data_IF_153751436735
#
_entry.id   IF_153751436735
#
_cell.length_a   1.000
_cell.length_b   1.000
_cell.length_c   1.000
_cell.angle_alpha   90.00
_cell.angle_beta   90.00
_cell.angle_gamma   90.00
#
_symmetry.space_group_name_H-M   'P 1'
#
loop_
_entity.id
_entity.type
_entity.pdbx_description
1 polymer ?
#
# COMPACT_ATOMS: atom_id res chain seq x y z
N UNK A 1 -1.20 5.87 3.02
CA UNK A 1 -2.25 6.72 4.02
C UNK A 1 -3.15 7.05 4.16
N UNK A 2 -3.25 7.66 3.63
CA UNK A 2 -4.94 7.72 3.03
C UNK A 2 -6.10 6.83 3.14
N UNK A 3 -5.77 5.97 2.40
CA UNK A 3 -7.26 4.04 2.89
C UNK A 3 -6.96 3.54 3.92
N UNK A 4 -5.47 3.96 4.31
CA UNK A 4 -4.96 3.41 5.82
C UNK A 4 -5.87 3.76 6.75
N UNK A 5 -6.21 5.01 6.79
CA UNK A 5 -6.86 5.88 7.88
C UNK A 5 -8.48 5.76 7.66
N UNK A 6 -8.85 5.47 6.12
CA UNK A 6 -10.20 5.25 5.86
C UNK A 6 -10.94 3.74 6.56
N UNK A 7 -10.16 3.27 6.45
CA UNK A 7 -9.86 1.64 6.57
C UNK A 7 -10.12 1.54 8.34
N UNK A 8 -9.49 2.34 9.03
CA UNK A 8 -9.36 2.62 10.34
C UNK A 8 -10.68 3.31 11.24
N UNK A 9 -11.53 3.60 10.32
CA UNK A 9 -11.98 4.59 10.86
C UNK A 9 -11.51 6.01 11.38
N UNK A 10 -10.62 6.74 11.15
CA UNK A 10 -10.15 8.03 11.71
C UNK A 10 -10.93 9.03 10.95
N UNK A 11 -11.40 9.87 11.61
CA UNK A 11 -12.34 11.25 11.45
C UNK A 11 -11.56 12.23 10.78
N UNK A 12 -10.26 12.32 10.58
CA UNK A 12 -8.75 13.13 10.34
C UNK A 12 -8.45 12.09 8.83
N UNK A 13 -8.44 12.94 7.58
CA UNK A 13 -7.72 12.41 6.34
C UNK A 13 -6.33 11.73 7.17
N UNK A 14 -5.96 10.75 7.62
CA UNK A 14 -4.41 10.34 7.60
C UNK A 14 -3.63 10.43 6.21
N UNK A 15 -3.03 11.54 6.88
CA UNK A 15 -1.43 12.29 5.48
C UNK A 15 -0.26 11.70 6.61
N UNK A 16 0.85 11.47 5.67
CA UNK A 16 2.28 11.89 5.60
C UNK A 16 2.57 12.70 6.89
N UNK A 17 2.18 13.90 7.11
CA UNK A 17 2.19 15.07 7.82
C UNK A 17 1.64 14.37 9.23
N UNK A 18 0.39 13.70 9.64
CA UNK A 18 0.03 13.43 11.01
C UNK A 18 1.01 12.49 11.13
N UNK A 19 1.99 11.45 10.88
CA UNK A 19 2.45 10.16 11.15
C UNK A 19 3.76 11.06 11.81
N UNK A 20 4.94 12.15 10.86
CA UNK A 20 5.84 12.70 11.51
C UNK A 20 4.52 13.89 12.73
N UNK A 21 3.45 14.00 12.96
CA UNK A 21 3.36 14.92 13.79
C UNK A 21 3.25 13.97 14.80
N UNK A 22 2.70 12.83 14.65
CA UNK A 22 3.05 12.27 16.04
C UNK A 22 3.82 11.84 16.73
N UNK A 23 5.03 11.23 15.40
CA UNK A 23 6.54 10.94 16.09
C UNK A 23 7.24 12.28 16.60
N UNK A 24 7.05 13.35 16.13
CA UNK A 24 7.27 14.41 16.55
C UNK A 24 7.06 15.07 18.12
N UNK A 25 5.95 14.47 18.51
CA UNK A 25 5.04 14.76 19.66
C UNK A 25 5.95 13.80 20.92
N UNK A 26 5.73 12.50 20.01
CA UNK A 26 6.56 11.38 20.90
C UNK A 26 8.14 11.91 21.28
N UNK A 27 9.50 12.55 20.47
CA UNK A 27 10.37 13.14 20.28
C UNK A 27 10.51 14.05 21.88
N UNK A 28 9.77 14.49 21.84
CA UNK A 28 9.48 15.82 22.58
C UNK A 28 9.08 15.30 23.88
N UNK A 29 8.71 14.45 24.22
CA UNK A 29 8.59 13.83 25.53
C UNK A 29 9.57 12.80 25.90
N UNK A 30 9.89 12.32 25.31
CA UNK A 30 11.29 11.56 25.22
C UNK A 30 12.39 11.95 26.12
N UNK A 31 12.84 11.35 27.18
CA UNK A 31 14.11 12.34 28.32
C UNK A 31 15.10 11.76 27.35
N UNK A 32 15.19 10.80 26.62
CA UNK A 32 16.61 10.40 25.58
C UNK A 32 16.52 10.68 24.63
N UNK A 33 15.94 11.71 24.01
CA UNK A 33 15.66 12.51 23.03
C UNK A 33 15.38 14.13 23.10
N UNK A 34 17.26 14.62 22.95
CA UNK A 34 17.39 16.11 22.72
C UNK A 34 16.44 16.54 21.74
N UNK A 35 16.43 18.68 21.99
CA UNK A 35 15.81 18.91 21.02
C UNK A 35 16.51 19.38 19.86
N UNK A 36 18.07 19.61 20.09
CA UNK A 36 18.68 19.38 18.81
C UNK A 36 19.04 18.16 18.22
N UNK A 37 18.62 16.61 18.81
CA UNK A 37 18.57 15.67 17.86
C UNK A 37 17.46 15.40 17.08
N UNK A 38 16.62 15.92 17.93
CA UNK A 38 15.18 16.22 17.13
C UNK A 38 14.83 16.67 16.25
N UNK A 39 15.27 18.17 16.42
CA UNK A 39 15.97 19.02 15.41
C UNK A 39 16.09 18.12 14.33
N UNK A 40 17.38 17.49 14.16
CA UNK A 40 18.14 16.68 13.32
C UNK A 40 17.51 15.73 12.40
N UNK A 41 16.64 14.31 13.58
CA UNK A 41 15.46 14.05 13.07
C UNK A 41 14.70 14.46 12.33
N UNK A 42 13.71 15.24 12.45
CA UNK A 42 12.94 15.74 11.86
C UNK A 42 13.36 17.13 11.19
N UNK A 43 15.07 17.23 10.51
CA UNK A 43 15.35 18.17 9.68
C UNK A 43 14.60 19.49 9.65
N UNK A 44 14.67 20.13 10.57
CA UNK A 44 14.48 21.50 11.24
C UNK A 44 15.72 22.33 11.28
N UNK A 45 15.86 23.24 10.87
CA UNK A 45 16.98 24.16 10.94
C UNK A 45 17.25 24.91 12.29
N UNK A 46 15.68 25.11 12.75
CA UNK A 46 15.09 25.72 14.02
C UNK A 46 14.37 25.05 15.02
N UNK A 47 14.18 24.70 16.38
CA UNK A 47 13.18 24.20 17.15
C UNK A 47 12.19 25.57 16.87
N UNK A 48 11.94 26.22 16.32
CA UNK A 48 10.93 27.13 16.38
C UNK A 48 9.99 26.65 15.24
N UNK A 49 10.73 26.15 14.08
CA UNK A 49 9.76 25.35 13.04
C UNK A 49 8.93 24.13 13.96
N UNK A 50 9.88 23.41 14.73
CA UNK A 50 9.25 22.59 15.94
C UNK A 50 8.12 23.17 16.17
N UNK A 51 8.07 24.03 17.28
CA UNK A 51 6.73 24.72 18.20
C UNK A 51 5.70 25.40 17.59
N UNK A 52 6.17 26.03 16.36
CA UNK A 52 4.81 26.35 15.24
C UNK A 52 4.26 24.76 14.42
N UNK A 53 4.55 24.33 14.61
CA UNK A 53 4.26 23.22 13.17
C UNK A 53 3.66 21.55 14.22
N UNK A 54 3.80 21.11 15.12
CA UNK A 54 4.04 20.16 15.96
C UNK A 54 3.64 20.35 17.48
N UNK A 55 3.79 21.23 17.91
CA UNK A 55 3.23 21.96 19.43
C UNK A 55 1.75 22.44 19.19
N UNK A 56 1.01 22.18 18.75
CA UNK A 56 -0.32 23.01 18.42
C UNK A 56 -1.35 22.66 19.46
N UNK A 57 -1.34 21.14 19.92
CA UNK A 57 -1.81 20.85 20.93
C UNK A 57 -1.55 20.35 22.25
N UNK A 58 -2.20 20.69 23.19
CA UNK A 58 -2.06 20.79 25.37
C UNK A 58 -2.58 19.14 25.06
N UNK A 59 -1.81 18.24 25.18
CA UNK A 59 -1.62 17.03 25.83
C UNK A 59 -1.31 16.60 27.09
N UNK A 60 -1.11 17.34 27.84
CA UNK A 60 -0.69 17.57 29.30
C UNK A 60 -2.16 17.90 29.94
N UNK A 61 -2.37 17.58 31.34
CA UNK A 61 -3.64 17.80 32.41
C UNK A 61 -2.91 18.97 32.99
N UNK A 62 -3.20 20.20 32.15
CA UNK A 62 -3.75 21.45 32.49
C UNK A 62 -4.11 22.19 34.39
N UNK A 63 -5.65 20.98 33.98
CA UNK A 63 -6.35 21.81 34.85
C UNK A 63 -5.82 20.74 36.48
N UNK A 64 -5.41 19.09 35.98
CA UNK A 64 -4.70 18.97 37.39
C UNK A 64 -3.37 19.40 38.03
N UNK A 65 -2.67 19.50 37.07
CA UNK A 65 -1.10 20.67 37.49
C UNK A 65 -1.87 21.84 38.40
N UNK A 66 -3.13 22.79 37.38
CA UNK A 66 -3.46 24.19 38.33
C UNK A 66 -3.82 23.64 39.68
N UNK A 67 -4.71 22.76 39.93
CA UNK A 67 -5.41 22.30 41.43
C UNK A 67 -4.84 21.62 42.20
N UNK A 68 -3.41 21.50 41.69
CA UNK A 68 -2.48 20.60 42.73
C UNK A 68 -2.61 19.12 42.84
N UNK A 69 -4.06 18.07 41.86
CA UNK A 69 -4.43 17.04 42.46
C UNK A 69 -3.91 16.06 41.55
N UNK A 70 -2.76 16.15 41.03
CA UNK A 70 -1.93 15.41 40.52
C UNK A 70 -2.66 15.24 38.67
N UNK A 71 -1.39 15.26 37.73
CA UNK A 71 -1.44 15.29 36.33
C UNK A 71 -2.18 14.36 35.89
N UNK A 72 -3.32 13.91 35.26
CA UNK A 72 -4.08 13.02 34.12
C UNK A 72 -3.44 13.27 33.29
N UNK A 73 -2.25 13.01 32.14
CA UNK A 73 -1.57 13.43 31.26
C UNK A 73 -1.31 12.33 30.46
N UNK A 74 -1.51 11.07 30.85
CA UNK A 74 -1.61 10.17 30.24
C UNK A 74 -3.21 9.68 29.64
N UNK A 75 -4.65 9.92 30.46
CA UNK A 75 -5.58 9.79 30.30
C UNK A 75 -5.89 11.32 28.78
N UNK A 76 -5.41 12.28 29.32
CA UNK A 76 -5.41 13.38 28.50
C UNK A 76 -5.17 13.19 26.77
N UNK A 77 -3.85 12.81 26.90
CA UNK A 77 -3.00 12.19 25.41
C UNK A 77 -3.63 11.31 24.94
N UNK A 78 -4.14 10.26 25.42
CA UNK A 78 -5.16 9.42 25.05
C UNK A 78 -6.05 9.48 24.51
N UNK A 79 -6.74 10.66 24.63
CA UNK A 79 -8.09 11.15 24.64
C UNK A 79 -7.52 12.50 23.27
N UNK A 80 -6.47 13.02 23.48
CA UNK A 80 -6.44 13.92 22.11
C UNK A 80 -5.87 13.01 21.27
N UNK A 81 -5.24 11.67 21.47
CA UNK A 81 -4.95 11.36 20.27
C UNK A 81 -5.35 10.52 19.14
N UNK A 82 -5.14 10.68 18.01
CA UNK A 82 -5.92 10.16 16.75
C UNK A 82 -6.68 8.89 16.89
N UNK A 83 -5.84 7.82 17.92
CA UNK A 83 -6.92 6.91 17.89
C UNK A 83 -8.30 7.06 19.21
N UNK A 84 -8.27 7.99 19.65
CA UNK A 84 -9.95 8.49 19.97
C UNK A 84 -10.71 9.07 18.96
N UNK A 85 -10.57 8.82 17.82
CA UNK A 85 -11.46 9.17 16.74
C UNK A 85 -11.44 7.72 15.92
N UNK A 86 -10.94 6.80 16.45
CA UNK A 86 -11.33 5.75 15.64
C UNK A 86 -12.43 5.21 15.78
N UNK A 87 -13.14 4.68 14.64
CA UNK A 87 -14.69 4.58 14.56
C UNK A 87 -15.36 3.78 13.81
N UNK A 88 -15.25 2.53 13.98
CA UNK A 88 -15.89 0.94 13.00
C UNK A 88 -16.67 0.85 12.65
N UNK A 89 -18.23 1.94 12.48
CA UNK A 89 -18.90 1.99 12.08
C UNK A 89 -18.91 2.54 10.55
N UNK A 90 -17.50 3.67 10.62
CA UNK A 90 -17.87 4.51 9.62
C UNK A 90 -17.63 4.35 8.63
N UNK A 91 -18.21 4.63 7.38
CA UNK A 91 -18.89 3.95 6.45
C UNK A 91 -17.29 4.60 5.40
N UNK A 92 -16.53 3.54 5.01
CA UNK A 92 -15.37 3.74 3.67
C UNK A 92 -15.27 2.75 2.17
N UNK A 93 -16.27 1.82 2.24
CA UNK A 93 -16.28 1.31 1.24
C UNK A 93 -18.38 1.28 0.88
N UNK A 94 -18.61 0.85 -0.37
CA UNK A 94 -19.76 1.27 -0.39
C UNK A 94 -20.23 -0.59 -0.74
N UNK A 95 -21.57 -0.79 -0.48
CA UNK A 95 -22.03 -1.96 -0.50
C UNK A 95 -21.85 -2.65 -2.12
N UNK A 96 -21.72 -3.83 -2.36
CA UNK A 96 -22.01 -4.60 -3.76
C UNK A 96 -22.78 -3.94 -4.43
N UNK A 97 -24.15 -4.00 -3.83
CA UNK A 97 -25.10 -3.24 -4.52
C UNK A 97 -25.38 -1.86 -5.17
N UNK A 98 -24.78 -0.97 -4.53
CA UNK A 98 -24.05 0.22 -4.21
C UNK A 98 -23.45 0.04 -6.11
N UNK A 99 -22.06 -0.14 -5.52
CA UNK A 99 -21.42 -0.37 -6.06
C UNK A 99 -22.04 -0.85 -7.94
N UNK A 100 -23.03 -1.53 -7.98
CA UNK A 100 -23.41 -2.22 -9.11
C UNK A 100 -24.55 -1.00 -9.40
N UNK A 101 -24.77 -0.73 -9.02
CA UNK A 101 -25.82 0.52 -9.53
C UNK A 101 -25.28 1.75 -9.98
N UNK A 102 -24.03 1.93 -9.80
CA UNK A 102 -22.78 3.33 -9.97
C UNK A 102 -22.25 2.78 -11.11
N UNK A 103 -22.42 1.61 -11.35
CA UNK A 103 -22.59 1.12 -13.01
C UNK A 103 -23.41 1.82 -14.18
N UNK A 104 -24.54 1.87 -13.67
CA UNK A 104 -26.05 1.91 -14.66
C UNK A 104 -26.30 3.54 -14.82
N UNK A 105 -25.05 4.32 -14.33
CA UNK A 105 -25.46 5.70 -14.35
C UNK A 105 -25.26 6.29 -15.60
N UNK A 106 -25.96 7.11 -16.29
CA UNK A 106 -25.91 7.76 -17.37
C UNK A 106 -24.70 7.78 -18.54
N UNK A 107 -23.87 8.98 -17.42
CA UNK A 107 -22.22 8.84 -17.59
C UNK A 107 -21.33 8.04 -17.90
N UNK A 108 -21.96 6.86 -16.57
CA UNK A 108 -20.93 6.06 -17.07
C UNK A 108 -21.32 4.76 -18.01
N UNK A 109 -22.89 4.79 -18.65
CA UNK A 109 -23.08 4.08 -19.47
C UNK A 109 -22.65 4.25 -20.96
N UNK A 110 -22.69 5.82 -20.84
CA UNK A 110 -22.02 6.93 -22.32
C UNK A 110 -20.68 6.61 -22.84
N UNK A 111 -19.96 6.69 -21.56
CA UNK A 111 -18.43 6.37 -21.56
C UNK A 111 -18.40 4.88 -21.80
N UNK A 112 -18.66 3.94 -21.70
CA UNK A 112 -18.44 2.34 -22.03
C UNK A 112 -19.29 2.43 -23.44
N UNK A 113 -20.32 2.83 -23.61
CA UNK A 113 -20.53 2.63 -25.21
C UNK A 113 -19.43 3.10 -26.31
N UNK A 114 -19.19 3.95 -25.83
CA UNK A 114 -17.78 5.06 -26.10
C UNK A 114 -16.20 4.13 -26.47
N UNK A 115 -16.39 3.61 -25.26
CA UNK A 115 -15.01 2.67 -25.74
C UNK A 115 -15.72 1.07 -26.28
N UNK A 116 -16.68 0.66 -26.05
CA UNK A 116 -17.29 -0.61 -27.21
C UNK A 116 -17.13 0.18 -28.35
N UNK A 117 -17.49 1.35 -28.99
CA UNK A 117 -18.22 1.89 -30.48
C UNK A 117 -15.91 1.81 -30.53
N UNK A 118 -15.82 2.22 -29.96
CA UNK A 118 -13.68 2.24 -30.21
C UNK A 118 -13.14 0.69 -30.36
N UNK A 119 -13.81 -0.11 -29.48
CA UNK A 119 -13.19 -1.80 -30.04
C UNK A 119 -13.24 -2.21 -31.30
N UNK A 120 -14.80 -2.01 -31.26
CA UNK A 120 -15.37 -2.74 -32.58
C UNK A 120 -14.33 -2.18 -34.19
N UNK A 121 -13.90 -0.49 -33.78
CA UNK A 121 -13.32 -0.25 -34.93
C UNK A 121 -12.02 -0.59 -35.06
N UNK A 122 -11.66 -1.60 -34.49
CA UNK A 122 -9.62 -2.79 -34.50
C UNK A 122 -10.23 -3.54 -35.30
N UNK A 123 -11.74 -4.10 -35.24
CA UNK A 123 -11.89 -5.58 -35.94
C UNK A 123 -12.11 -5.77 -37.42
N UNK A 124 -13.12 -4.78 -37.87
CA UNK A 124 -13.09 -4.14 -39.01
C UNK A 124 -11.81 -3.74 -40.50
N UNK A 125 -11.34 -3.44 -39.48
CA UNK A 125 -10.01 -3.18 -40.58
C UNK A 125 -8.73 -4.45 -40.75
N UNK A 126 -9.45 -5.03 -41.43
CA UNK A 126 -8.06 -6.39 -42.29
C UNK A 126 -8.56 -5.74 -43.64
N UNK A 127 -7.98 -5.04 -44.71
CA UNK A 127 -8.15 -5.13 -46.03
C UNK A 127 -7.01 -5.89 -47.01
N UNK A 128 -6.93 -6.75 -47.63
CA UNK A 128 -6.12 -7.34 -48.77
C UNK A 128 -5.08 -6.59 -48.87
N UNK A 129 -3.85 -7.47 -49.57
CA UNK A 129 -2.35 -7.02 -49.81
C UNK A 129 -2.60 -5.90 -50.88
N UNK A 130 -2.20 -4.82 -50.97
CA UNK A 130 -1.52 -4.19 -51.85
C UNK A 130 -0.45 -2.86 -50.86
N UNK A 131 0.81 -3.10 -51.42
CA UNK A 131 1.76 -2.30 -52.01
C UNK A 131 2.43 -1.19 -50.29
N UNK A 132 3.85 -1.11 -50.08
CA UNK A 132 4.34 -0.83 -48.76
C UNK A 132 4.27 0.70 -48.26
N UNK A 133 3.95 1.32 -49.21
CA UNK A 133 3.58 2.91 -48.39
C UNK A 133 2.30 3.05 -48.34
N UNK A 134 1.15 1.73 -48.25
CA UNK A 134 -0.54 1.76 -47.63
C UNK A 134 -0.02 1.09 -46.36
N UNK A 135 0.99 -0.12 -46.15
CA UNK A 135 1.17 -0.33 -44.82
C UNK A 135 1.87 0.35 -43.35
N UNK A 136 2.41 1.43 -43.97
CA UNK A 136 3.28 2.68 -42.78
C UNK A 136 1.21 3.46 -42.73
N UNK A 137 0.49 3.85 -43.59
CA UNK A 137 -0.54 4.26 -43.29
C UNK A 137 -1.30 3.77 -42.35
N UNK A 138 -1.33 2.03 -42.73
CA UNK A 138 -2.42 1.05 -42.22
C UNK A 138 -2.11 0.89 -40.97
N UNK A 139 -0.31 0.92 -40.79
CA UNK A 139 0.29 1.03 -39.19
C UNK A 139 0.08 2.23 -38.30
N UNK A 140 0.07 3.42 -38.97
CA UNK A 140 -0.65 4.98 -38.45
C UNK A 140 -1.83 4.74 -37.74
N UNK A 141 -2.97 4.62 -38.41
CA UNK A 141 -4.40 3.71 -38.66
C UNK A 141 -4.51 3.31 -37.26
N UNK A 142 -3.58 2.49 -37.31
CA UNK A 142 -4.12 0.79 -36.31
C UNK A 142 -3.41 1.79 -34.90
N UNK A 143 -2.50 2.52 -35.11
CA UNK A 143 -1.57 2.73 -33.47
C UNK A 143 -2.55 3.78 -33.48
N UNK A 144 -2.79 4.57 -33.84
CA UNK A 144 -4.34 5.82 -33.41
C UNK A 144 -5.32 5.10 -33.00
N UNK A 145 -5.96 4.07 -33.88
CA UNK A 145 -7.63 3.86 -33.28
C UNK A 145 -7.15 3.40 -31.41
N UNK A 146 -6.28 2.34 -31.73
CA UNK A 146 -6.06 1.53 -30.21
C UNK A 146 -5.24 2.88 -29.29
N UNK A 147 -4.57 4.03 -29.73
CA UNK A 147 -4.82 5.13 -29.07
C UNK A 147 -5.67 5.74 -28.07
N UNK A 148 -6.79 6.17 -29.25
CA UNK A 148 -8.31 6.63 -29.11
C UNK A 148 -9.23 5.46 -28.31
N UNK A 149 -8.42 4.13 -27.99
CA UNK A 149 -9.82 3.01 -27.46
C UNK A 149 -8.87 3.01 -26.07
N UNK A 150 -7.68 2.95 -25.94
CA UNK A 150 -7.12 3.01 -24.41
C UNK A 150 -7.54 4.51 -24.23
N UNK A 151 -7.63 5.62 -24.80
CA UNK A 151 -8.46 6.72 -24.12
C UNK A 151 -9.64 6.55 -23.45
N UNK A 152 -10.24 5.98 -24.40
CA UNK A 152 -11.64 6.06 -23.87
C UNK A 152 -11.63 4.78 -22.07
N UNK A 153 -10.83 3.79 -22.90
CA UNK A 153 -10.99 2.84 -21.38
C UNK A 153 -10.57 3.71 -20.07
N UNK A 154 -9.95 4.70 -20.23
CA UNK A 154 -8.98 5.45 -18.93
C UNK A 154 -10.15 6.65 -18.58
N UNK A 155 -10.73 7.15 -19.22
CA UNK A 155 -11.54 7.88 -19.34
C UNK A 155 -12.66 7.30 -18.48
N UNK A 156 -13.59 6.06 -18.76
CA UNK A 156 -14.08 5.35 -18.32
C UNK A 156 -14.20 4.79 -17.23
N UNK A 157 -12.66 3.90 -16.70
CA UNK A 157 -11.73 3.91 -15.53
C UNK A 157 -12.30 4.96 -14.28
N UNK A 158 -11.29 6.32 -14.95
CA UNK A 158 -11.56 7.30 -14.39
C UNK A 158 -12.74 7.93 -13.68
N UNK A 159 -14.22 7.90 -14.83
CA UNK A 159 -15.50 8.37 -14.30
C UNK A 159 -15.98 6.89 -13.18
N UNK A 160 -15.83 5.63 -13.38
CA UNK A 160 -16.37 4.65 -12.69
C UNK A 160 -15.96 5.11 -11.23
N UNK A 161 -14.40 5.41 -10.93
CA UNK A 161 -13.82 5.77 -9.89
C UNK A 161 -14.00 7.33 -9.35
N UNK A 162 -14.55 7.92 -10.36
CA UNK A 162 -15.13 9.47 -9.62
C UNK A 162 -16.42 9.69 -9.07
N UNK A 163 -17.56 8.36 -9.33
CA UNK A 163 -18.90 7.97 -9.21
C UNK A 163 -18.73 7.36 -7.78
N UNK A 164 -17.85 6.68 -7.71
CA UNK A 164 -17.49 6.36 -6.62
C UNK A 164 -17.02 7.04 -5.55
N UNK A 165 -16.27 7.47 -5.71
CA UNK A 165 -15.31 8.19 -4.36
C UNK A 165 -16.27 9.49 -4.32
N UNK A 166 -17.33 10.08 -4.87
CA UNK A 166 -18.36 10.98 -4.64
C UNK A 166 -19.36 10.01 -3.52
N UNK A 167 -20.10 9.05 -4.16
CA UNK A 167 -20.47 8.36 -3.79
C UNK A 167 -19.85 7.96 -2.15
N UNK A 168 -19.04 7.59 -1.85
CA UNK A 168 -18.54 7.25 -0.39
C UNK A 168 -18.07 8.73 0.38
N UNK A 169 -18.38 10.29 -0.22
CA UNK A 169 -18.59 11.60 0.11
C UNK A 169 -19.79 11.52 1.01
N UNK A 170 -20.91 11.21 -0.05
CA UNK A 170 -21.86 11.55 0.20
C UNK A 170 -22.60 10.40 1.70
N UNK A 171 -22.40 9.43 1.28
CA UNK A 171 -22.24 8.45 2.73
C UNK A 171 -21.49 8.31 3.86
N UNK A 172 -20.32 9.21 3.78
CA UNK A 172 -19.74 9.88 4.83
C UNK A 172 -20.30 11.33 5.64
N UNK A 173 -21.13 11.97 4.23
CA UNK A 173 -21.60 12.81 4.98
C UNK A 173 -22.91 12.50 5.77
N UNK A 174 -23.91 12.06 5.10
CA UNK A 174 -24.95 11.41 5.84
C UNK A 174 -24.79 10.69 6.75
N UNK A 175 -23.45 9.98 6.89
CA UNK A 175 -23.21 9.88 8.85
C UNK A 175 -22.56 10.38 9.62
N UNK A 176 -22.25 11.37 9.53
CA UNK A 176 -21.53 12.48 10.16
C UNK A 176 -22.97 12.86 10.79
N UNK A 177 -24.09 13.62 9.98
CA UNK A 177 -25.06 14.17 10.00
C UNK A 177 -26.10 12.87 10.64
N UNK A 178 -26.10 11.91 10.40
CA UNK A 178 -27.38 11.10 10.54
C UNK A 178 -26.92 10.45 12.46
N UNK A 179 -25.56 10.00 12.17
CA UNK A 179 -25.00 9.33 13.68
C UNK A 179 -25.56 10.08 14.74
N UNK A 180 -25.07 11.54 15.29
CA UNK A 180 -25.34 12.19 16.21
C UNK A 180 -26.53 12.35 16.45
N UNK A 181 -27.41 12.30 15.75
CA UNK A 181 -28.78 12.44 15.94
C UNK A 181 -29.44 10.87 16.31
N UNK A 182 -28.96 9.70 15.50
CA UNK A 182 -29.56 8.36 16.02
C UNK A 182 -28.89 7.89 17.61
N UNK A 183 -27.67 8.17 17.83
CA UNK A 183 -27.19 8.17 18.98
C UNK A 183 -27.77 8.67 20.18
N UNK A 184 -28.43 10.27 19.68
CA UNK A 184 -29.21 11.16 20.50
C UNK A 184 -30.31 10.13 21.30
N UNK A 185 -31.16 9.87 20.18
CA UNK A 185 -32.26 9.23 20.04
C UNK A 185 -32.45 8.00 21.32
N UNK A 186 -31.20 7.08 20.78
CA UNK A 186 -30.71 5.93 21.30
C UNK A 186 -30.89 6.65 22.96
N UNK A 187 -30.10 7.55 23.37
CA UNK A 187 -29.67 7.91 24.88
C UNK A 187 -31.08 8.63 25.01
N UNK A 188 -32.08 8.90 24.49
CA UNK A 188 -33.68 9.31 25.13
C UNK A 188 -34.18 8.01 25.49
N UNK A 189 -34.41 7.37 24.30
CA UNK A 189 -34.87 5.75 24.44
C UNK A 189 -34.23 4.92 25.86
N UNK A 190 -33.48 5.79 26.22
CA UNK A 190 -32.38 4.58 27.70
C UNK A 190 -32.11 3.17 27.14
N UNK A 191 -31.50 3.64 25.90
CA UNK A 191 -30.52 2.43 25.17
C UNK A 191 -28.95 3.29 25.14
N UNK A 192 -28.26 2.88 25.83
CA UNK A 192 -26.50 3.43 26.08
C UNK A 192 -25.96 2.36 25.19
N UNK A 193 -26.51 1.78 24.87
CA UNK A 193 -25.38 0.60 23.87
C UNK A 193 -26.24 -0.19 22.71
N UNK A 194 -25.58 -0.07 21.46
CA UNK A 194 -26.35 -0.86 20.24
C UNK A 194 -26.54 -2.09 20.58
N UNK A 195 -27.40 -2.42 19.93
CA UNK A 195 -27.68 -4.22 20.05
C UNK A 195 -27.29 -4.76 19.47
N UNK A 196 -26.12 -4.71 18.82
CA UNK A 196 -25.32 -5.20 17.92
C UNK A 196 -24.03 -5.49 18.63
N UNK A 197 -24.18 -4.26 19.73
CA UNK A 197 -22.76 -4.83 20.64
C UNK A 197 -22.60 -5.27 21.80
N UNK A 198 -24.33 -5.44 22.37
CA UNK A 198 -24.90 -6.49 23.33
C UNK A 198 -24.78 -8.03 22.91
N UNK A 199 -25.47 -7.94 21.46
CA UNK A 199 -25.21 -9.27 21.02
C UNK A 199 -23.63 -9.97 20.82
N UNK A 200 -22.51 -8.91 20.67
CA UNK A 200 -21.15 -9.10 20.34
C UNK A 200 -20.69 -9.68 21.55
N UNK A 201 -21.21 -8.72 22.80
CA UNK A 201 -20.64 -9.23 24.18
C UNK A 201 -21.50 -10.18 24.76
N UNK A 202 -22.56 -10.91 24.43
CA UNK A 202 -23.25 -12.35 24.45
C UNK A 202 -22.50 -13.44 23.96
N UNK A 203 -22.74 -13.12 22.37
CA UNK A 203 -21.94 -14.20 21.69
C UNK A 203 -20.30 -14.60 21.96
N UNK A 204 -19.05 -13.65 22.48
CA UNK A 204 -18.53 -13.93 22.97
C UNK A 204 -18.16 -14.70 24.34
N UNK A 205 -18.29 -16.08 24.13
CA UNK A 205 -18.01 -17.04 25.54
C UNK A 205 -16.69 -17.44 26.51
N UNK A 206 -16.31 -15.67 25.82
CA UNK A 206 -14.95 -15.46 26.47
C UNK A 206 -15.11 -15.09 28.14
N UNK A 207 -16.26 -14.01 28.17
CA UNK A 207 -16.47 -13.51 29.96
C UNK A 207 -17.06 -14.37 30.78
N UNK A 208 -16.60 -14.01 32.35
CA UNK A 208 -17.17 -14.88 33.52
C UNK A 208 -18.66 -13.79 33.70
N UNK A 209 -19.52 -14.60 34.32
CA UNK A 209 -21.01 -14.04 34.31
C UNK A 209 -20.54 -12.82 35.11
N UNK A 210 -19.86 -12.69 35.92
CA UNK A 210 -19.47 -11.52 37.20
C UNK A 210 -19.57 -10.27 36.13
N UNK A 211 -18.31 -10.32 35.11
CA UNK A 211 -17.88 -9.15 33.76
C UNK A 211 -19.47 -8.76 33.38
N UNK A 212 -20.51 -9.54 32.95
CA UNK A 212 -21.40 -9.28 31.93
C UNK A 212 -22.65 -8.66 33.17
N UNK A 213 -22.61 -9.00 34.48
CA UNK A 213 -23.45 -8.31 35.66
C UNK A 213 -22.94 -6.64 35.65
N UNK A 214 -21.60 -6.86 35.92
CA UNK A 214 -20.94 -5.70 36.43
C UNK A 214 -20.98 -4.45 34.67
N UNK A 215 -20.99 -4.95 33.30
CA UNK A 215 -21.14 -4.12 32.23
C UNK A 215 -22.93 -3.65 32.19
N UNK A 216 -23.69 -4.87 32.56
CA UNK A 216 -24.82 -4.68 32.75
C UNK A 216 -25.58 -3.12 33.56
N UNK A 217 -24.93 -3.74 34.65
CA UNK A 217 -25.53 -2.40 35.92
C UNK A 217 -24.77 -1.71 35.61
N UNK A 218 -23.32 -1.39 34.91
CA UNK A 218 -22.82 0.16 34.63
C UNK A 218 -23.39 1.14 33.92
N UNK A 219 -24.06 0.04 32.34
CA UNK A 219 -24.29 0.81 31.39
C UNK A 219 -25.73 0.89 31.32
N UNK A 220 -26.36 0.07 32.54
CA UNK A 220 -27.76 0.83 32.96
C UNK A 220 -28.14 2.06 32.65
N UNK A 221 -28.88 2.65 32.12
CA UNK A 221 -29.54 4.06 32.39
C UNK A 221 -30.04 4.61 33.81
N UNK A 222 -29.87 6.21 33.96
CA UNK A 222 -30.95 6.96 34.94
C UNK A 222 -31.97 6.68 35.09
N UNK A 223 -32.79 6.23 36.31
CA UNK A 223 -34.04 6.28 36.49
C UNK A 223 -34.72 7.74 36.52
N UNK A 224 -36.16 8.17 36.44
CA UNK A 224 -36.80 9.22 36.22
C UNK A 224 -36.65 9.72 37.41
N UNK A 225 -36.15 9.12 38.87
CA UNK A 225 -36.46 8.84 39.90
C UNK A 225 -34.94 9.33 40.74
N UNK A 226 -34.58 10.27 41.91
CA UNK A 226 -33.98 10.17 42.79
C UNK A 226 -33.36 8.78 43.01
N UNK A 227 -34.63 7.88 43.76
CA UNK A 227 -34.47 6.99 44.39
C UNK A 227 -33.62 5.38 43.64
N UNK A 228 -34.42 5.62 42.44
CA UNK A 228 -33.96 4.54 41.06
C UNK A 228 -32.31 4.99 40.55
N UNK A 229 -32.22 6.00 40.61
CA UNK A 229 -30.26 6.27 40.29
C UNK A 229 -30.18 6.04 41.54
N UNK A 230 -30.14 6.29 42.51
CA UNK A 230 -29.32 5.55 44.08
C UNK A 230 -29.50 4.26 43.85
N UNK A 231 -30.55 3.58 43.63
CA UNK A 231 -30.59 2.11 43.48
C UNK A 231 -29.61 1.41 42.37
N UNK A 232 -29.89 1.98 41.21
CA UNK A 232 -28.75 1.83 40.16
C UNK A 232 -27.36 2.23 40.54
N UNK A 233 -26.94 3.17 41.73
CA UNK A 233 -25.59 3.14 41.63
C UNK A 233 -25.28 2.27 42.84
N UNK A 234 -26.19 2.20 43.72
CA UNK A 234 -25.70 0.73 44.62
C UNK A 234 -25.29 -0.47 43.73
N UNK A 235 -26.37 -0.88 43.15
CA UNK A 235 -26.63 -2.06 42.58
C UNK A 235 -25.05 -2.03 41.06
N UNK A 236 -24.29 -1.10 40.95
CA UNK A 236 -23.20 -0.99 39.97
C UNK A 236 -22.19 -1.40 41.57
N UNK A 237 -21.97 -0.33 42.17
CA UNK A 237 -21.07 -0.79 43.45
C UNK A 237 -20.71 -2.24 43.49
N UNK A 238 -22.48 -2.86 43.86
CA UNK A 238 -22.29 -4.44 44.32
C UNK A 238 -21.63 -5.38 43.18
N UNK A 239 -21.96 -4.71 41.94
CA UNK A 239 -21.71 -5.52 40.67
C UNK A 239 -19.97 -5.34 40.56
N UNK A 240 -19.36 -4.23 40.94
CA UNK A 240 -17.92 -4.49 40.87
C UNK A 240 -17.78 -5.00 41.73
N UNK A 241 -18.09 -4.61 42.54
CA UNK A 241 -17.08 -5.06 44.52
C UNK A 241 -17.20 -6.57 44.10
N UNK A 242 -18.66 -7.45 44.02
CA UNK A 242 -18.32 -9.20 43.17
C UNK A 242 -17.52 -9.20 42.20
N UNK A 243 -16.83 -8.30 41.22
CA UNK A 243 -16.26 -9.06 39.99
C UNK A 243 -14.62 -8.58 40.85
N UNK A 244 -14.45 -7.55 41.53
CA UNK A 244 -13.39 -7.50 42.65
C UNK A 244 -11.92 -9.18 42.95
N UNK A 245 -12.61 -10.06 43.17
CA UNK A 245 -12.26 -11.21 43.62
C UNK A 245 -12.17 -12.12 42.17
N UNK A 246 -12.97 -12.06 41.13
CA UNK A 246 -12.73 -12.58 39.80
C UNK A 246 -11.49 -12.11 39.09
N UNK A 247 -10.31 -13.32 39.18
CA UNK A 247 -9.15 -13.62 38.12
C UNK A 247 -9.19 -13.54 36.84
N UNK A 248 -8.95 -12.12 36.05
CA UNK A 248 -9.19 -12.43 34.75
C UNK A 248 -8.24 -13.24 34.37
N UNK A 249 -8.10 -14.54 33.69
CA UNK A 249 -7.08 -15.49 33.46
C UNK A 249 -5.82 -14.87 33.09
N UNK A 250 -4.72 -15.66 32.68
CA UNK A 250 -3.08 -14.83 32.31
C UNK A 250 -3.75 -14.44 30.71
N UNK A 251 -3.56 -13.50 30.15
CA UNK A 251 -3.66 -12.67 29.05
C UNK A 251 -3.61 -13.90 28.12
N UNK A 252 -4.05 -14.73 27.27
CA UNK A 252 -3.84 -15.87 26.22
C UNK A 252 -3.09 -15.46 25.60
N UNK A 253 -1.77 -15.15 25.12
CA UNK A 253 -1.54 -14.59 23.60
C UNK A 253 -2.65 -15.14 23.07
N UNK A 254 -2.95 -13.90 22.28
CA UNK A 254 -3.54 -13.75 20.41
C UNK A 254 -2.82 -14.86 19.76
N UNK A 255 -4.11 -15.44 19.82
CA UNK A 255 -3.84 -16.50 18.50
C UNK A 255 -3.48 -15.19 17.42
N UNK A 256 -1.99 -14.98 16.95
CA UNK A 256 -2.03 -14.41 15.59
C UNK A 256 -2.56 -14.84 14.64
N UNK A 257 -3.77 -13.64 14.26
CA UNK A 257 -5.03 -14.49 13.31
C UNK A 257 -4.36 -14.80 12.03
N UNK A 258 -3.72 -16.09 12.22
CA UNK A 258 -3.58 -16.87 10.76
C UNK A 258 -4.68 -16.38 9.71
N UNK A 259 -3.85 -15.18 8.72
CA UNK A 259 -4.51 -14.40 7.83
C UNK A 259 -5.42 -16.02 7.06
N UNK A 260 -6.62 -15.84 6.88
CA UNK A 260 -7.79 -16.91 6.40
C UNK A 260 -7.09 -17.95 6.19
N UNK A 261 -7.18 -19.33 6.47
CA UNK A 261 -7.72 -19.81 5.66
C UNK A 261 -9.20 -20.48 5.20
N UNK A 262 -9.98 -20.59 3.87
CA UNK A 262 -11.00 -20.78 3.85
C UNK A 262 -10.89 -22.23 4.30
N UNK A 263 -12.31 -22.93 4.23
CA UNK A 263 -13.07 -24.03 4.50
C UNK A 263 -12.91 -24.87 3.39
N UNK A 264 -12.84 -26.12 3.99
CA UNK A 264 -12.11 -27.12 3.22
C UNK A 264 -13.24 -27.69 1.63
N UNK A 265 -11.95 -28.35 1.01
CA UNK A 265 -12.78 -29.76 0.32
C UNK A 265 -11.39 -30.43 0.29
N UNK A 266 -12.02 -32.24 0.72
CA UNK A 266 -11.47 -32.96 0.73
C UNK A 266 -10.27 -33.65 -0.03
N UNK A 267 -9.39 -33.73 0.38
CA UNK A 267 -8.78 -35.54 -0.37
C UNK A 267 -7.38 -36.02 0.62
N UNK A 268 -7.36 -36.85 0.55
CA UNK A 268 -6.17 -37.86 1.49
C UNK A 268 -4.72 -37.26 1.98
N UNK A 269 -4.57 -37.58 2.69
CA UNK A 269 -2.80 -37.75 3.79
C UNK A 269 -1.80 -38.38 2.58
N UNK A 270 -0.96 -37.66 2.56
CA UNK A 270 0.59 -38.14 3.01
C UNK A 270 1.79 -37.52 3.18
N UNK A 271 2.96 -37.85 3.82
CA UNK A 271 3.89 -36.77 3.99
C UNK A 271 5.18 -37.40 3.54
N UNK A 272 6.79 -36.86 3.65
CA UNK A 272 7.04 -35.66 3.37
C UNK A 272 8.42 -35.42 2.63
N UNK A 273 9.07 -34.37 1.95
CA UNK A 273 9.96 -33.57 2.14
C UNK A 273 10.99 -34.11 1.14
N UNK A 274 11.40 -35.16 0.27
CA UNK A 274 12.12 -35.51 -0.40
C UNK A 274 12.46 -35.09 -1.70
N UNK A 275 11.18 -35.32 -2.52
CA UNK A 275 11.02 -35.49 -4.01
C UNK A 275 10.98 -33.74 -4.17
N UNK A 276 10.78 -32.90 -3.41
CA UNK A 276 10.63 -31.43 -3.78
C UNK A 276 11.88 -30.69 -3.66
N UNK A 277 12.85 -30.82 -3.92
CA UNK A 277 14.43 -30.51 -3.62
C UNK A 277 14.99 -30.85 -5.51
N UNK A 278 14.34 -31.84 -5.99
CA UNK A 278 15.21 -31.52 -7.41
C UNK A 278 14.16 -31.36 -8.37
N UNK A 279 12.38 -31.27 -7.46
CA UNK A 279 11.50 -30.75 -8.88
C UNK A 279 11.77 -29.15 -8.90
N UNK A 280 12.28 -28.80 -7.56
CA UNK A 280 12.64 -26.84 -7.51
C UNK A 280 13.87 -26.88 -8.18
N UNK A 281 15.06 -27.80 -8.00
CA UNK A 281 16.19 -27.36 -8.63
C UNK A 281 15.96 -27.60 -10.55
N UNK A 282 15.35 -28.60 -10.76
CA UNK A 282 14.78 -28.93 -12.52
C UNK A 282 13.80 -27.70 -12.61
N UNK A 283 13.32 -27.34 -11.82
CA UNK A 283 12.35 -25.76 -12.35
C UNK A 283 13.07 -24.63 -12.55
N UNK A 284 14.45 -24.72 -11.54
CA UNK A 284 15.36 -23.35 -11.86
C UNK A 284 16.00 -23.57 -12.93
N UNK A 285 16.54 -24.61 -13.19
CA UNK A 285 17.30 -24.73 -14.27
C UNK A 285 16.39 -24.06 -16.11
N UNK A 286 15.64 -25.02 -15.96
CA UNK A 286 14.27 -25.04 -16.88
C UNK A 286 14.26 -23.62 -16.58
N UNK A 287 13.76 -22.57 -15.67
CA UNK A 287 13.83 -20.94 -16.04
C UNK A 287 14.51 -20.74 -16.61
N UNK A 288 15.87 -20.46 -16.19
CA UNK A 288 17.35 -20.11 -16.53
C UNK A 288 17.46 -20.25 -18.05
N UNK A 289 17.13 -21.87 -18.60
CA UNK A 289 17.41 -22.28 -20.27
C UNK A 289 16.37 -21.04 -20.66
N UNK A 290 15.00 -21.06 -20.29
CA UNK A 290 14.08 -20.54 -21.33
C UNK A 290 14.46 -19.30 -20.94
N UNK A 291 14.78 -18.13 -20.42
CA UNK A 291 15.14 -17.01 -20.20
C UNK A 291 16.71 -17.10 -20.90
N UNK A 292 17.70 -17.55 -21.00
CA UNK A 292 18.44 -18.12 -22.05
C UNK A 292 18.42 -17.58 -23.74
N UNK A 293 16.89 -18.91 -23.42
CA UNK A 293 16.58 -18.62 -25.08
C UNK A 293 15.75 -17.67 -25.50
N UNK A 294 15.20 -16.45 -24.82
CA UNK A 294 14.86 -15.34 -25.05
C UNK A 294 15.94 -14.48 -25.65
N UNK A 295 17.25 -14.63 -24.45
CA UNK A 295 18.23 -13.75 -25.02
C UNK A 295 19.14 -14.22 -26.51
N UNK A 296 18.41 -14.92 -27.03
CA UNK A 296 19.40 -15.40 -28.06
C UNK A 296 18.15 -14.73 -29.39
N UNK A 297 18.88 -13.76 -30.38
CA UNK A 297 18.26 -13.41 -31.63
C UNK A 297 17.54 -14.40 -32.50
N UNK A 298 16.70 -14.41 -32.19
CA UNK A 298 15.67 -15.34 -33.36
C UNK A 298 15.09 -14.52 -34.67
N UNK A 299 15.00 -13.21 -34.51
CA UNK A 299 15.16 -12.17 -35.74
C UNK A 299 15.78 -10.65 -35.24
N UNK A 300 15.97 -9.65 -36.17
CA UNK A 300 16.22 -8.34 -36.02
C UNK A 300 15.23 -7.82 -35.19
N UNK A 301 14.22 -7.89 -34.78
CA UNK A 301 13.18 -7.40 -34.42
C UNK A 301 12.57 -7.52 -33.01
N UNK A 302 12.91 -8.48 -32.39
CA UNK A 302 12.82 -9.15 -31.16
C UNK A 302 13.97 -8.45 -30.67
N UNK A 303 13.23 -7.97 -29.40
CA UNK A 303 13.88 -6.95 -27.69
C UNK A 303 13.92 -8.10 -26.84
N UNK A 304 14.90 -8.26 -26.29
CA UNK A 304 15.11 -9.38 -24.57
C UNK A 304 13.82 -8.40 -24.17
N UNK A 305 13.60 -9.14 -22.94
CA UNK A 305 13.01 -8.35 -21.59
C UNK A 305 13.40 -8.54 -20.49
N UNK A 306 14.65 -9.61 -20.91
CA UNK A 306 15.45 -9.78 -19.22
C UNK A 306 16.84 -9.01 -19.81
N UNK A 307 17.51 -8.47 -18.86
CA UNK A 307 19.57 -7.91 -19.19
C UNK A 307 20.17 -9.49 -19.26
N UNK A 308 20.98 -9.34 -19.97
CA UNK A 308 22.24 -10.36 -20.17
C UNK A 308 22.84 -10.71 -18.60
N UNK A 309 23.52 -9.41 -18.33
CA UNK A 309 24.50 -9.26 -17.43
C UNK A 309 24.02 -10.11 -15.95
N UNK A 310 22.50 -9.55 -15.82
CA UNK A 310 22.17 -10.11 -14.82
C UNK A 310 21.93 -11.36 -14.80
N UNK A 311 21.30 -12.26 -16.01
CA UNK A 311 21.07 -13.37 -15.76
C UNK A 311 22.73 -13.97 -16.15
N UNK A 312 23.62 -13.58 -16.74
CA UNK A 312 25.12 -14.34 -16.25
C UNK A 312 25.69 -14.10 -14.81
N UNK A 313 25.26 -12.94 -13.95
CA UNK A 313 26.22 -13.12 -12.70
C UNK A 313 25.42 -13.91 -11.63
N UNK A 314 26.69 -15.28 -11.17
CA UNK A 314 26.19 -15.66 -10.15
C UNK A 314 25.74 -15.56 -8.49
N UNK A 315 26.20 -13.82 -8.90
CA UNK A 315 26.07 -13.28 -7.10
C UNK A 315 25.08 -12.93 -7.20
N UNK A 316 23.69 -13.02 -7.90
CA UNK A 316 22.26 -12.34 -8.06
C UNK A 316 21.60 -13.60 -7.70
N UNK A 317 20.55 -13.34 -6.75
CA UNK A 317 19.33 -14.12 -6.35
C UNK A 317 18.58 -14.17 -8.06
N UNK A 318 18.49 -16.05 -7.91
CA UNK A 318 17.33 -15.87 -9.21
C UNK A 318 16.59 -15.39 -9.48
N UNK A 319 15.71 -14.47 -8.62
CA UNK A 319 14.72 -13.53 -9.31
C UNK A 319 15.07 -12.64 -9.97
N UNK A 320 16.30 -11.64 -9.09
CA UNK A 320 16.79 -11.06 -9.87
C UNK A 320 17.60 -11.02 -11.19
N UNK A 321 17.91 -12.14 -11.61
CA UNK A 321 18.43 -12.64 -12.82
C UNK A 321 17.57 -13.01 -13.51
N UNK A 322 16.31 -13.39 -13.10
CA UNK A 322 15.41 -13.59 -14.58
C UNK A 322 14.56 -12.40 -14.63
N UNK A 323 14.33 -11.25 -13.84
CA UNK A 323 13.54 -10.32 -14.10
C UNK A 323 13.54 -9.81 -15.31
N UNK A 324 11.89 -10.15 -15.45
CA UNK A 324 11.38 -9.66 -16.79
C UNK A 324 11.06 -7.78 -16.26
N UNK A 325 11.15 -7.23 -17.59
CA UNK A 325 11.32 -5.49 -17.54
C UNK A 325 10.10 -5.40 -18.57
N UNK A 326 9.19 -4.78 -18.55
CA UNK A 326 8.13 -4.85 -19.03
C UNK A 326 8.29 -3.68 -20.28
N UNK A 327 9.15 -2.74 -20.39
CA UNK A 327 9.38 -2.14 -21.29
C UNK A 327 10.96 -1.69 -21.97
N UNK A 328 10.94 -1.39 -23.12
CA UNK A 328 12.66 -1.36 -23.68
C UNK A 328 12.78 -0.29 -22.78
N UNK A 329 12.52 0.67 -22.34
CA UNK A 329 13.13 2.36 -22.03
C UNK A 329 13.58 1.39 -20.31
N UNK A 330 12.64 0.61 -19.47
CA UNK A 330 12.68 0.33 -18.47
C UNK A 330 14.28 -1.09 -18.19
N UNK A 331 14.92 -1.86 -18.96
CA UNK A 331 15.59 -2.33 -19.13
C UNK A 331 17.16 -0.97 -19.69
N UNK A 332 16.61 -0.08 -20.42
CA UNK A 332 17.88 0.67 -20.31
C UNK A 332 17.78 1.75 -19.30
N UNK A 333 17.21 1.89 -18.73
CA UNK A 333 17.20 2.65 -16.77
C UNK A 333 18.06 1.74 -15.98
N UNK A 334 17.69 0.24 -16.10
CA UNK A 334 17.95 -0.51 -15.12
C UNK A 334 19.78 -0.79 -15.62
N UNK A 335 19.86 -0.65 -16.74
CA UNK A 335 21.10 -0.73 -17.21
C UNK A 335 22.08 -0.25 -17.03
N UNK A 336 21.41 1.48 -17.21
CA UNK A 336 22.71 2.63 -17.08
C UNK A 336 22.75 2.74 -15.68
N UNK A 337 21.75 2.48 -14.13
CA UNK A 337 21.56 2.35 -13.25
C UNK A 337 22.64 1.20 -12.28
N UNK A 338 22.49 0.11 -12.75
CA UNK A 338 22.98 -1.09 -12.11
C UNK A 338 24.60 -1.20 -12.81
N UNK A 339 24.43 -1.22 -14.03
CA UNK A 339 25.83 -1.22 -14.42
C UNK A 339 26.56 -0.32 -15.49
N UNK A 340 26.23 1.26 -15.55
CA UNK A 340 27.32 2.17 -16.17
C UNK A 340 27.07 3.16 -15.14
N UNK A 341 26.22 3.59 -14.22
CA UNK A 341 26.67 4.35 -13.02
C UNK A 341 27.47 4.18 -12.21
N UNK A 342 27.63 3.18 -11.62
CA UNK A 342 28.72 2.60 -11.21
C UNK A 342 30.18 2.85 -11.36
N UNK A 343 30.71 2.70 -10.13
CA UNK A 343 32.26 2.57 -10.79
C UNK A 343 32.78 1.42 -11.74
N UNK A 344 33.55 1.74 -12.67
CA UNK A 344 33.69 0.63 -13.53
C UNK A 344 34.91 -0.34 -12.81
N UNK A 345 34.55 -1.61 -12.43
CA UNK A 345 35.59 -2.65 -12.01
C UNK A 345 36.85 -2.46 -13.01
N UNK A 346 38.18 -2.22 -11.69
CA UNK A 346 39.53 -2.84 -12.65
C UNK A 346 39.39 -3.77 -13.20
N UNK A 347 39.38 -5.05 -13.05
CA UNK A 347 39.59 -6.08 -13.56
C UNK A 347 38.27 -6.27 -14.95
N UNK A 348 37.67 -5.32 -15.63
CA UNK A 348 36.52 -5.47 -16.34
C UNK A 348 35.70 -6.15 -16.26
N UNK A 349 34.52 -6.12 -17.08
CA UNK A 349 32.78 -6.97 -16.69
C UNK A 349 33.17 -8.17 -18.29
N UNK A 350 32.73 -9.44 -17.93
CA UNK A 350 32.61 -10.53 -18.01
C UNK A 350 31.21 -10.74 -18.80
N UNK A 351 31.08 -11.24 -19.95
CA UNK A 351 29.67 -11.55 -20.59
C UNK A 351 29.40 -13.49 -20.40
N UNK A 352 28.74 -13.90 -19.30
CA UNK A 352 28.71 -14.89 -19.03
C UNK A 352 27.26 -15.87 -19.75
N UNK A 353 27.24 -15.48 -20.72
CA UNK A 353 26.08 -15.96 -21.53
C UNK A 353 26.40 -16.14 -22.77
N UNK A 354 27.36 -15.27 -23.31
CA UNK A 354 28.45 -15.58 -24.47
C UNK A 354 29.75 -16.26 -24.42
N UNK A 355 29.86 -16.48 -23.49
CA UNK A 355 31.23 -17.24 -23.26
C UNK A 355 32.44 -16.83 -22.88
N UNK A 356 32.29 -15.27 -21.71
CA UNK A 356 34.06 -15.02 -21.41
C UNK A 356 35.01 -14.00 -22.32
N UNK A 357 33.70 -13.00 -22.98
CA UNK A 357 34.36 -11.69 -23.55
C UNK A 357 34.51 -10.72 -22.07
N UNK A 358 35.95 -10.73 -21.82
CA UNK A 358 36.38 -9.44 -20.69
C UNK A 358 36.27 -8.25 -21.45
N UNK A 359 35.44 -6.99 -20.86
CA UNK A 359 35.50 -5.78 -21.32
C UNK A 359 35.89 -5.11 -20.41
N UNK A 360 37.05 -4.81 -20.90
CA UNK A 360 37.95 -3.66 -20.86
C UNK A 360 37.15 -2.55 -20.13
N UNK A 361 36.99 -1.82 -21.25
CA UNK A 361 36.23 -0.48 -21.71
C UNK A 361 34.46 -0.95 -21.81
N UNK A 362 33.76 0.28 -21.67
CA UNK A 362 32.34 0.45 -21.14
C UNK A 362 31.76 0.29 -22.69
N UNK A 363 32.53 0.44 -23.69
CA UNK A 363 32.02 0.90 -25.28
C UNK A 363 31.72 -0.68 -26.05
N UNK A 364 32.65 -1.24 -25.12
CA UNK A 364 32.90 -2.25 -25.62
C UNK A 364 31.57 -3.74 -25.58
N UNK A 365 31.64 -2.97 -24.42
CA UNK A 365 30.47 -4.18 -23.57
C UNK A 365 29.06 -3.28 -24.54
N UNK A 366 29.06 -2.41 -24.98
CA UNK A 366 27.68 -1.70 -25.36
C UNK A 366 27.67 -2.27 -26.71
N UNK A 367 28.56 -2.44 -27.08
CA UNK A 367 28.41 -3.25 -29.08
C UNK A 367 28.34 -4.14 -28.54
N UNK A 368 28.54 -4.93 -27.87
CA UNK A 368 28.52 -6.82 -27.75
C UNK A 368 26.76 -6.48 -27.44
N UNK A 369 26.64 -5.94 -26.07
CA UNK A 369 25.14 -5.88 -26.15
C UNK A 369 23.50 -5.70 -27.02
N UNK A 370 24.33 -4.84 -28.08
CA UNK A 370 23.64 -4.36 -29.31
C UNK A 370 23.70 -6.12 -30.21
N UNK A 371 24.92 -6.38 -30.46
CA UNK A 371 25.25 -7.45 -31.41
C UNK A 371 24.85 -8.48 -31.26
N UNK A 372 25.45 -9.26 -30.00
CA UNK A 372 25.27 -10.62 -29.51
C UNK A 372 23.50 -10.52 -28.90
N UNK A 373 23.04 -9.86 -28.00
CA UNK A 373 21.65 -9.65 -27.31
C UNK A 373 20.67 -8.61 -27.46
N UNK A 374 20.73 -7.77 -28.76
CA UNK A 374 19.57 -7.30 -29.27
C UNK A 374 19.49 -5.61 -28.41
N UNK A 375 20.27 -5.63 -27.47
CA UNK A 375 20.14 -5.11 -26.05
C UNK A 375 20.66 -3.43 -26.78
N UNK A 376 19.97 -2.18 -27.46
CA UNK A 376 19.86 -1.03 -27.81
C UNK A 376 19.57 -0.12 -26.80
N UNK A 377 19.96 0.65 -26.28
CA UNK A 377 20.55 1.65 -25.39
C UNK A 377 19.88 2.89 -25.80
N UNK A 378 19.42 3.97 -26.24
CA UNK A 378 19.34 5.13 -26.83
C UNK A 378 19.05 6.22 -25.71
N UNK A 379 20.33 7.30 -26.61
CA UNK A 379 19.35 8.90 -25.67
C UNK A 379 20.75 9.63 -25.71
N UNK A 380 20.86 10.49 -25.30
CA UNK A 380 21.74 11.82 -24.99
C UNK A 380 22.70 11.48 -23.88
N UNK A 381 22.96 10.25 -23.11
CA UNK A 381 23.91 9.98 -22.15
C UNK A 381 24.95 8.88 -22.80
N UNK A 382 24.20 8.71 -23.98
CA UNK A 382 25.02 7.82 -24.92
C UNK A 382 26.34 8.75 -25.50
N UNK A 383 26.21 10.06 -25.99
CA UNK A 383 27.23 10.60 -26.73
C UNK A 383 27.96 11.31 -25.92
N UNK A 384 27.56 11.20 -24.52
CA UNK A 384 28.19 11.72 -23.41
C UNK A 384 29.47 10.39 -23.03
N UNK A 385 28.94 9.31 -23.06
CA UNK A 385 29.80 8.10 -22.76
C UNK A 385 30.79 8.00 -24.16
N UNK A 386 30.42 8.15 -24.64
CA UNK A 386 31.62 8.28 -26.36
C UNK A 386 32.35 8.93 -26.12
N UNK A 387 31.79 10.60 -25.51
CA UNK A 387 33.11 11.55 -25.39
C UNK A 387 33.71 10.96 -24.58
N UNK A 388 33.26 10.64 -23.56
CA UNK A 388 34.50 9.89 -22.26
C UNK A 388 35.40 8.88 -22.68
N UNK A 389 35.58 8.30 -23.70
CA UNK A 389 36.10 7.66 -25.07
C UNK A 389 37.17 8.40 -25.55
N UNK A 390 36.80 9.77 -25.61
CA UNK A 390 37.93 10.64 -26.75
C UNK A 390 39.17 11.06 -25.67
N UNK A 391 38.93 11.23 -24.35
CA UNK A 391 39.91 11.87 -23.67
C UNK A 391 40.64 10.61 -22.59
N UNK A 392 41.87 10.27 -22.71
CA UNK A 392 42.59 9.42 -21.85
C UNK A 392 42.72 10.50 -20.33
N UNK A 393 42.54 10.32 -19.14
CA UNK A 393 42.70 10.91 -17.91
C UNK A 393 44.19 11.01 -18.01
N UNK A 394 44.73 12.05 -18.10
CA UNK A 394 46.61 12.47 -18.62
C UNK A 394 46.91 14.30 -18.48
N UNK A 395 46.42 14.42 -17.15
CA UNK A 395 46.94 15.85 -16.48
C UNK A 395 46.79 16.20 -15.30
N UNK A 396 47.42 15.48 -13.99
CA UNK A 396 48.04 16.20 -12.34
C UNK A 396 48.48 16.93 -12.76
N UNK A 397 48.17 18.61 -12.50
CA UNK A 397 48.88 19.61 -12.12
C UNK A 397 48.42 20.05 -10.53
N UNK A 398 49.23 20.68 -10.16
CA UNK A 398 49.12 20.31 -8.30
C UNK A 398 48.22 21.43 -8.18
#
# INVERSE_FOLDING_TARGET
MRRGGEITGFNQIARPYLLRYAGAKEFNNSEEVTDALQNVILQHSDIRIFVRHYKVDVDVDVQGIIRKTGSQTSLVRFACSLSASIDPDRPYKLSPEESKSLNELPVVRARQDTADKRNHLDDEAVPNHHLRAKLELLQDRTTEAKRKYNKAVRELRNEKQRQRNRRIRENLERYRDEQPVLDLERQLARKLVDTKVMDTLENKGFMPPQQLIVIDAILTMPGTTLEAEYQRRINAINAITAFCPVKEGRPTPRPVQSCRRPVSDDDKSHPPAKRQRRLLEDDTVLSLRQAMETLRIKSKNKRPTVYFLCLGNPNLPLNERIAKHTTPDSLTRHFLRKHVNRPWPAGGVECNVCGMELFERKADLLNHAKRCHGTVVRGATIAKLVLECQHPAGLVVL
#
